data_IF_973197357091
#
_entry.id   IF_973197357091
#
_cell.length_a   1.000
_cell.length_b   1.000
_cell.length_c   1.000
_cell.angle_alpha   90.00
_cell.angle_beta   90.00
_cell.angle_gamma   90.00
#
_symmetry.space_group_name_H-M   'P 1'
#
loop_
_entity.id
_entity.type
_entity.pdbx_description
1 polymer ?
#
# COMPACT_ATOMS: atom_id res chain seq x y z
N UNK A 1 20.14 -6.00 -20.78
CA UNK A 1 19.01 -4.72 -20.42
C UNK A 1 19.17 -3.62 -19.67
N UNK A 2 18.68 -2.21 -20.67
CA UNK A 2 19.02 -0.93 -19.78
C UNK A 2 17.73 -1.08 -19.09
N UNK A 3 18.57 -0.71 -17.29
CA UNK A 3 17.41 -0.61 -16.41
C UNK A 3 17.96 0.90 -15.72
N UNK A 4 16.45 0.92 -15.08
CA UNK A 4 16.35 2.49 -14.40
C UNK A 4 16.25 1.90 -13.38
N UNK A 5 17.20 2.05 -12.19
CA UNK A 5 16.82 1.75 -10.26
C UNK A 5 16.22 2.91 -9.77
N UNK A 6 15.32 3.10 -9.21
CA UNK A 6 14.64 4.15 -8.24
C UNK A 6 15.15 3.95 -7.09
N UNK A 7 15.85 4.95 -6.90
CA UNK A 7 16.80 5.59 -5.89
C UNK A 7 16.49 6.22 -4.80
N UNK A 8 15.76 5.40 -3.52
CA UNK A 8 14.96 6.61 -2.22
C UNK A 8 15.96 7.57 -2.06
N UNK A 9 17.12 7.02 -2.05
CA UNK A 9 18.57 7.55 -0.63
C UNK A 9 18.51 6.53 0.39
N UNK A 10 17.40 4.93 0.19
CA UNK A 10 17.42 4.26 1.47
C UNK A 10 18.05 3.35 1.26
N UNK A 11 18.67 2.58 2.26
CA UNK A 11 19.46 0.96 2.03
C UNK A 11 19.11 -0.05 1.23
N UNK A 12 17.57 -0.03 0.85
CA UNK A 12 17.08 -0.94 0.56
C UNK A 12 17.11 -0.88 -1.17
N UNK A 13 16.89 0.28 -1.99
CA UNK A 13 16.97 0.82 -3.19
C UNK A 13 18.18 0.86 -3.48
N UNK A 14 19.40 1.69 -2.51
CA UNK A 14 20.74 1.24 -3.16
C UNK A 14 21.66 -0.39 -3.39
N UNK A 15 20.89 -1.09 -2.36
CA UNK A 15 21.07 -2.73 -2.80
C UNK A 15 20.48 -2.87 -3.84
N UNK A 16 19.55 -3.19 -4.13
CA UNK A 16 18.91 -3.26 -5.42
C UNK A 16 19.13 -2.98 -6.60
N UNK A 17 20.05 -1.41 -6.58
CA UNK A 17 20.58 -1.04 -7.86
C UNK A 17 22.08 -1.88 -8.39
N UNK A 18 22.42 -2.11 -6.84
CA UNK A 18 23.71 -2.78 -6.87
C UNK A 18 23.47 -4.30 -7.13
N UNK A 19 22.75 -5.09 -6.98
CA UNK A 19 22.26 -6.27 -7.49
C UNK A 19 21.99 -6.21 -9.08
N UNK A 20 21.30 -4.93 -9.46
CA UNK A 20 21.29 -4.95 -10.69
C UNK A 20 22.30 -4.63 -11.76
N UNK A 21 23.23 -3.72 -11.20
CA UNK A 21 24.82 -3.91 -11.61
C UNK A 21 25.06 -5.62 -11.65
N UNK A 22 25.51 -5.67 -10.47
CA UNK A 22 26.14 -7.37 -10.49
C UNK A 22 25.63 -8.30 -11.47
N UNK A 23 24.18 -8.18 -11.61
CA UNK A 23 23.25 -9.11 -12.72
C UNK A 23 23.84 -8.75 -14.24
N UNK A 24 24.56 -7.74 -14.82
CA UNK A 24 25.25 -7.28 -15.80
C UNK A 24 24.47 -6.27 -16.85
N UNK A 25 23.20 -5.76 -16.00
CA UNK A 25 22.92 -4.90 -16.59
C UNK A 25 22.99 -3.56 -16.89
N UNK A 26 22.68 -2.81 -17.90
CA UNK A 26 23.11 -1.32 -18.20
C UNK A 26 22.27 -0.19 -16.95
N UNK A 27 22.51 0.05 -15.90
CA UNK A 27 21.90 0.64 -14.79
C UNK A 27 22.15 1.87 -14.63
N UNK A 28 21.10 2.88 -14.82
CA UNK A 28 20.92 4.18 -14.59
C UNK A 28 20.19 4.42 -13.42
N UNK A 29 20.85 4.80 -12.03
CA UNK A 29 20.13 5.54 -11.02
C UNK A 29 19.20 6.71 -11.42
N UNK A 30 17.69 6.75 -10.56
CA UNK A 30 16.96 7.84 -10.53
C UNK A 30 16.16 7.81 -9.65
N UNK A 31 16.21 9.51 -8.52
CA UNK A 31 16.11 9.54 -7.65
C UNK A 31 14.52 10.64 -8.04
N UNK A 32 13.38 10.35 -7.35
CA UNK A 32 12.16 10.90 -7.30
C UNK A 32 11.71 11.95 -6.67
N UNK A 33 11.95 12.88 -7.09
CA UNK A 33 11.74 14.70 -6.29
C UNK A 33 10.03 14.44 -6.13
N UNK A 34 9.92 14.08 -5.04
CA UNK A 34 7.78 14.29 -4.98
C UNK A 34 7.40 15.65 -3.72
N UNK A 35 8.29 16.34 -3.29
CA UNK A 35 8.06 17.12 -2.11
C UNK A 35 8.30 18.52 -3.19
N UNK A 36 6.77 19.35 -3.04
CA UNK A 36 6.97 20.54 -3.82
C UNK A 36 8.07 21.53 -3.26
N UNK A 37 7.74 21.53 -1.53
CA UNK A 37 8.61 22.14 -0.74
C UNK A 37 9.99 22.02 -0.39
N UNK A 38 10.84 22.10 -1.16
CA UNK A 38 12.33 21.95 -1.27
C UNK A 38 12.94 22.36 0.08
N UNK A 39 12.32 23.43 0.51
CA UNK A 39 13.43 23.97 1.86
C UNK A 39 12.73 23.44 3.00
N UNK A 40 11.71 22.46 2.93
CA UNK A 40 11.86 21.16 4.35
C UNK A 40 13.12 20.55 4.76
N UNK A 41 14.08 21.00 5.48
CA UNK A 41 14.83 20.55 6.44
C UNK A 41 14.26 19.38 6.97
N UNK A 42 14.00 18.40 6.86
CA UNK A 42 13.64 17.59 7.43
C UNK A 42 14.76 16.51 8.85
N UNK A 43 13.94 16.91 10.20
CA UNK A 43 15.29 15.89 10.82
C UNK A 43 14.71 14.51 11.28
N UNK A 44 15.04 13.31 10.24
CA UNK A 44 15.24 12.11 10.73
C UNK A 44 14.41 11.51 9.42
N UNK A 45 14.43 9.73 9.78
CA UNK A 45 14.40 8.73 8.66
C UNK A 45 12.92 8.69 7.92
N UNK A 46 12.06 10.05 8.36
CA UNK A 46 10.81 9.69 7.64
C UNK A 46 10.56 10.22 6.04
N UNK A 47 10.56 8.92 5.43
CA UNK A 47 10.62 9.60 3.77
C UNK A 47 11.55 9.25 2.95
N UNK A 48 11.31 9.02 1.75
CA UNK A 48 12.45 8.89 0.91
C UNK A 48 12.49 10.75 -0.38
N UNK A 49 12.03 11.54 0.19
CA UNK A 49 11.69 12.74 -0.51
C UNK A 49 12.40 13.79 0.00
N UNK A 50 13.34 13.54 0.50
CA UNK A 50 14.41 14.99 0.69
C UNK A 50 15.47 15.41 0.29
N UNK A 51 16.22 16.50 0.21
CA UNK A 51 17.32 17.26 -0.83
C UNK A 51 18.45 15.63 0.01
N UNK A 52 18.32 15.29 1.52
CA UNK A 52 19.40 14.64 2.21
C UNK A 52 19.19 12.87 1.61
N UNK A 53 17.91 12.57 0.76
CA UNK A 53 17.86 11.51 0.39
C UNK A 53 18.32 11.38 -1.23
N UNK A 54 17.82 12.33 -1.77
CA UNK A 54 18.59 12.81 -3.30
C UNK A 54 20.07 12.50 -3.06
N UNK A 55 20.73 13.19 -1.70
CA UNK A 55 22.01 13.13 -2.07
C UNK A 55 22.56 11.95 -1.59
N UNK A 56 22.32 10.96 -0.88
CA UNK A 56 22.49 9.73 -0.34
C UNK A 56 22.54 8.79 -1.58
N UNK A 57 21.39 9.19 -2.44
CA UNK A 57 21.18 8.24 -3.69
C UNK A 57 21.79 8.58 -4.56
N UNK A 58 22.84 9.79 -4.53
CA UNK A 58 23.53 10.16 -5.76
C UNK A 58 24.75 9.34 -4.90
N UNK A 59 25.35 9.40 -3.63
CA UNK A 59 26.68 8.42 -2.77
C UNK A 59 26.37 7.63 -3.13
N UNK A 60 25.40 6.59 -3.26
CA UNK A 60 25.68 5.31 -3.94
C UNK A 60 25.73 4.92 -4.75
N UNK A 61 25.52 5.82 -5.64
CA UNK A 61 25.59 5.82 -7.44
C UNK A 61 26.76 5.96 -7.94
N UNK A 62 27.66 7.03 -7.49
CA UNK A 62 28.69 7.42 -7.34
C UNK A 62 30.04 6.09 -6.70
N UNK A 63 29.23 5.73 -5.82
CA UNK A 63 30.05 4.37 -5.22
C UNK A 63 29.63 2.93 -6.25
N UNK A 64 28.68 2.57 -6.97
CA UNK A 64 28.27 1.79 -8.21
C UNK A 64 29.01 2.15 -9.23
N UNK A 65 29.32 3.35 -9.87
CA UNK A 65 29.74 3.92 -11.30
C UNK A 65 28.81 3.76 -11.97
N UNK A 66 27.86 4.38 -11.35
CA UNK A 66 26.40 4.89 -12.08
C UNK A 66 26.01 5.98 -12.72
N UNK A 67 25.48 6.30 -13.86
CA UNK A 67 24.97 7.96 -13.78
C UNK A 67 23.73 7.92 -12.95
N UNK A 68 23.31 9.42 -12.53
CA UNK A 68 22.13 9.21 -11.74
C UNK A 68 21.70 10.72 -12.29
N UNK A 69 20.71 10.64 -11.37
CA UNK A 69 19.28 12.24 -12.29
C UNK A 69 18.58 12.17 -11.22
N UNK A 70 18.01 13.30 -11.23
CA UNK A 70 16.84 13.36 -10.24
C UNK A 70 15.56 14.03 -10.76
N UNK A 71 14.21 13.46 -10.77
CA UNK A 71 13.81 13.54 -11.74
C UNK A 71 12.65 14.66 -10.90
N UNK A 72 11.83 15.60 -11.23
CA UNK A 72 10.94 16.24 -10.42
C UNK A 72 8.98 15.26 -11.17
N UNK A 73 8.89 14.80 -9.67
CA UNK A 73 7.41 14.22 -10.14
C UNK A 73 6.64 14.94 -9.31
N UNK A 74 6.82 16.03 -8.19
CA UNK A 74 6.03 16.51 -7.31
C UNK A 74 4.74 16.95 -7.48
N UNK A 75 4.26 17.70 -9.19
CA UNK A 75 3.55 17.88 -8.99
C UNK A 75 2.30 16.91 -9.66
N UNK A 76 2.64 16.08 -9.97
CA UNK A 76 2.20 14.68 -10.10
C UNK A 76 1.90 13.95 -9.09
N UNK A 77 2.48 13.80 -8.09
CA UNK A 77 2.50 13.36 -6.70
C UNK A 77 1.52 14.10 -5.78
N UNK A 78 1.31 15.69 -5.76
CA UNK A 78 0.15 15.84 -5.24
C UNK A 78 -0.99 15.75 -5.90
N UNK A 79 -1.27 15.75 -6.66
CA UNK A 79 -2.32 15.51 -8.07
C UNK A 79 -3.28 14.42 -7.94
N UNK A 80 -2.25 13.13 -8.02
CA UNK A 80 -2.61 11.50 -7.74
C UNK A 80 -3.07 10.89 -6.21
N UNK A 81 -1.59 11.47 -5.48
CA UNK A 81 -1.52 10.80 -4.18
C UNK A 81 -2.26 11.65 -3.33
N UNK A 82 -1.33 12.74 -2.71
CA UNK A 82 -2.22 13.86 -1.95
C UNK A 82 -3.78 14.35 -1.64
N UNK A 83 -3.88 14.65 -3.07
CA UNK A 83 -5.48 14.80 -3.59
C UNK A 83 -6.33 13.82 -3.08
N UNK A 84 -6.16 12.67 -3.87
CA UNK A 84 -6.77 11.11 -3.36
C UNK A 84 -6.78 11.03 -2.21
N UNK A 85 -5.62 11.14 -1.19
CA UNK A 85 -5.65 10.93 0.04
C UNK A 85 -6.42 11.49 0.89
N UNK A 86 -6.73 12.78 0.50
CA UNK A 86 -7.56 14.46 1.53
C UNK A 86 -8.68 14.21 0.69
N UNK A 87 -9.42 13.71 -0.52
CA UNK A 87 -10.75 13.15 -0.92
C UNK A 87 -11.56 12.31 -0.41
N UNK A 88 -10.50 10.87 -0.31
CA UNK A 88 -11.00 9.56 0.57
C UNK A 88 -11.42 10.19 1.69
N UNK A 89 -9.88 10.84 2.55
CA UNK A 89 -10.74 11.34 4.24
C UNK A 89 -12.39 12.07 3.87
N UNK A 90 -12.16 12.76 3.38
CA UNK A 90 -13.18 14.10 3.42
C UNK A 90 -14.57 12.73 2.99
N UNK A 91 -14.40 12.05 1.88
CA UNK A 91 -15.79 11.24 1.90
C UNK A 91 -15.71 9.84 2.70
N UNK A 92 -15.45 10.46 3.93
CA UNK A 92 -15.33 9.35 5.51
C UNK A 92 -14.68 7.50 5.04
N UNK A 93 -13.50 7.50 3.96
CA UNK A 93 -12.84 6.43 3.81
C UNK A 93 -11.65 6.69 4.24
N UNK A 94 -10.85 5.46 4.09
CA UNK A 94 -9.36 5.45 4.78
C UNK A 94 -8.69 4.82 3.67
N UNK A 95 -7.78 5.96 3.12
CA UNK A 95 -7.14 5.10 1.69
C UNK A 95 -5.77 4.53 1.62
N UNK A 96 -5.04 3.89 1.12
CA UNK A 96 -3.54 3.90 1.83
C UNK A 96 -2.79 4.62 0.29
N UNK A 97 -2.17 5.45 0.74
CA UNK A 97 -0.96 6.17 -0.25
C UNK A 97 0.03 5.67 -1.06
N UNK A 98 0.66 4.63 0.29
CA UNK A 98 1.18 4.03 -0.65
C UNK A 98 1.05 2.93 -2.16
N UNK A 99 -0.71 3.09 -1.76
CA UNK A 99 -0.74 2.23 -2.88
C UNK A 99 -0.69 2.96 -4.10
N UNK A 100 -1.78 4.02 -4.00
CA UNK A 100 -1.45 4.91 -5.55
C UNK A 100 -0.30 5.35 -5.72
N UNK A 101 0.48 6.16 -4.89
CA UNK A 101 2.11 6.26 -5.00
C UNK A 101 2.70 4.86 -5.93
N UNK A 102 2.66 3.52 -5.47
CA UNK A 102 3.03 2.33 -6.68
C UNK A 102 2.43 2.78 -7.69
N UNK A 103 1.17 2.78 -7.95
CA UNK A 103 0.35 3.08 -9.18
C UNK A 103 0.90 4.27 -9.94
N UNK A 104 0.40 5.61 -9.45
CA UNK A 104 0.16 6.54 -10.37
C UNK A 104 2.39 6.99 -10.91
N UNK A 105 2.95 6.90 -9.31
CA UNK A 105 3.79 7.10 -9.79
C UNK A 105 5.33 6.16 -10.20
N UNK A 106 5.13 5.10 -9.32
CA UNK A 106 6.36 4.50 -9.82
C UNK A 106 5.85 3.66 -10.81
N UNK A 107 4.76 2.76 -11.35
CA UNK A 107 4.17 2.20 -12.47
C UNK A 107 3.71 2.80 -13.46
N UNK A 108 3.39 4.02 -13.68
CA UNK A 108 3.09 4.57 -14.46
C UNK A 108 3.68 5.85 -14.81
N UNK A 109 4.16 7.04 -13.87
CA UNK A 109 4.54 7.86 -14.49
C UNK A 109 6.47 7.86 -14.46
N UNK A 110 7.23 6.82 -13.91
CA UNK A 110 7.88 6.69 -13.94
C UNK A 110 8.59 5.50 -14.95
N UNK A 111 7.62 4.58 -14.70
CA UNK A 111 7.86 3.17 -16.12
C UNK A 111 7.84 3.82 -17.38
N UNK A 112 6.32 4.63 -16.95
CA UNK A 112 6.45 5.46 -18.89
C UNK A 112 7.32 6.15 -19.44
N UNK A 113 7.80 6.97 -18.21
CA UNK A 113 9.32 7.95 -18.86
C UNK A 113 10.60 6.97 -19.10
N UNK A 114 10.55 5.99 -18.39
CA UNK A 114 11.40 4.76 -18.42
C UNK A 114 10.98 3.70 -20.05
N UNK A 115 10.28 4.08 -20.04
CA UNK A 115 9.86 2.88 -21.39
C UNK A 115 10.13 4.05 -22.44
N UNK A 116 9.86 5.58 -22.61
CA UNK A 116 9.56 6.43 -23.48
C UNK A 116 10.96 6.59 -23.90
N UNK A 117 12.32 6.58 -22.80
CA UNK A 117 13.76 6.90 -22.53
C UNK A 117 14.70 5.86 -23.21
N UNK A 118 13.84 4.41 -23.54
CA UNK A 118 14.44 2.94 -24.14
C UNK A 118 14.85 2.24 -22.81
N UNK A 119 14.47 2.53 -21.19
CA UNK A 119 14.84 1.25 -20.66
C UNK A 119 13.71 0.17 -20.94
N UNK A 120 14.46 -1.07 -20.81
CA UNK A 120 13.39 -2.09 -20.92
C UNK A 120 12.67 -2.40 -19.44
N UNK A 121 13.46 -2.12 -18.31
CA UNK A 121 12.86 -2.13 -16.80
C UNK A 121 13.21 -1.15 -15.69
N UNK A 122 12.29 -1.28 -14.65
CA UNK A 122 12.32 -0.64 -13.40
C UNK A 122 12.85 -1.46 -12.70
N UNK A 123 13.96 -1.10 -11.76
CA UNK A 123 14.45 -1.76 -10.42
C UNK A 123 13.81 -0.70 -9.22
N UNK A 124 13.16 -1.73 -8.25
CA UNK A 124 13.17 -0.72 -7.26
C UNK A 124 13.08 -1.59 -6.19
N UNK A 125 13.84 -1.17 -4.47
CA UNK A 125 13.98 -1.54 -3.34
C UNK A 125 12.53 -2.13 -2.67
N UNK A 126 12.09 -2.74 -3.58
CA UNK A 126 10.60 -3.18 -2.68
C UNK A 126 10.93 -5.23 -2.40
N UNK A 127 10.62 -5.15 -1.56
CA UNK A 127 10.25 -6.80 -0.91
C UNK A 127 9.34 -7.74 -1.48
N UNK A 128 9.39 -8.00 -2.35
CA UNK A 128 8.84 -8.90 -2.84
C UNK A 128 9.33 -9.71 -4.68
N UNK A 129 8.69 -10.83 -4.87
CA UNK A 129 9.40 -11.53 -5.85
C UNK A 129 8.51 -11.56 -7.80
N UNK A 130 8.81 -11.69 -8.53
CA UNK A 130 8.69 -11.76 -9.38
C UNK A 130 9.14 -13.02 -10.25
N UNK A 131 8.03 -14.23 -10.44
CA UNK A 131 8.80 -15.34 -10.69
C UNK A 131 7.92 -15.58 -12.26
N UNK A 132 8.59 -16.03 -13.27
CA UNK A 132 8.24 -17.11 -15.06
C UNK A 132 7.89 -18.44 -14.53
N UNK A 133 6.65 -17.88 -15.03
CA UNK A 133 5.86 -19.42 -15.18
C UNK A 133 5.70 -19.49 -17.06
N UNK A 134 6.12 -20.60 -17.73
CA UNK A 134 5.42 -21.14 -18.96
C UNK A 134 4.27 -21.79 -18.67
N UNK A 135 3.41 -21.05 -19.52
CA UNK A 135 2.01 -21.44 -19.42
C UNK A 135 1.74 -22.28 -20.35
N UNK A 136 0.92 -23.32 -20.35
CA UNK A 136 0.23 -24.68 -21.25
C UNK A 136 1.06 -24.52 -22.83
N UNK A 137 0.20 -23.19 -23.14
CA UNK A 137 0.53 -22.32 -24.71
C UNK A 137 1.83 -22.48 -25.07
N UNK A 138 2.97 -22.27 -23.79
CA UNK A 138 4.62 -22.05 -24.10
C UNK A 138 4.45 -20.52 -24.14
N UNK A 139 3.52 -19.88 -23.39
CA UNK A 139 3.59 -18.41 -23.24
C UNK A 139 4.55 -18.40 -21.86
N UNK A 140 5.21 -17.04 -21.57
CA UNK A 140 5.97 -17.22 -20.58
C UNK A 140 5.14 -16.14 -19.84
N UNK A 141 4.76 -16.33 -18.61
CA UNK A 141 3.74 -15.51 -17.55
C UNK A 141 4.61 -14.73 -16.46
N UNK A 142 4.52 -13.41 -16.06
CA UNK A 142 5.29 -12.76 -15.32
C UNK A 142 4.40 -13.12 -13.82
N UNK A 143 4.57 -13.59 -12.56
CA UNK A 143 3.88 -13.71 -11.46
C UNK A 143 4.66 -12.58 -10.48
N UNK A 144 3.49 -12.01 -9.84
CA UNK A 144 3.82 -11.15 -8.41
C UNK A 144 4.09 -12.27 -7.26
N UNK A 145 4.95 -12.54 -6.71
CA UNK A 145 4.91 -13.15 -5.34
C UNK A 145 4.98 -12.12 -3.84
N UNK A 146 5.36 -12.71 -2.69
CA UNK A 146 5.01 -12.66 -1.73
C UNK A 146 6.50 -12.39 -1.58
N UNK A 147 7.49 -11.93 -0.55
CA UNK A 147 8.75 -11.56 -0.24
C UNK A 147 9.06 -13.14 0.58
N UNK A 148 10.19 -13.75 1.00
CA UNK A 148 10.88 -14.41 1.93
C UNK A 148 10.65 -13.88 3.62
N UNK A 149 10.50 -12.53 3.30
CA UNK A 149 11.08 -11.10 4.47
C UNK A 149 9.24 -11.17 4.79
N UNK A 150 8.62 -12.00 5.24
CA UNK A 150 7.26 -11.85 5.67
C UNK A 150 6.36 -10.41 6.60
N UNK A 151 7.69 -10.16 7.02
CA UNK A 151 7.59 -8.45 7.76
C UNK A 151 7.94 -7.17 7.12
N UNK A 152 8.52 -7.55 6.32
CA UNK A 152 8.82 -6.63 5.03
C UNK A 152 7.94 -6.72 3.81
N UNK A 153 7.31 -7.50 3.44
CA UNK A 153 6.74 -8.30 1.99
C UNK A 153 5.88 -7.00 1.69
N UNK A 154 6.40 -6.68 0.72
CA UNK A 154 5.37 -5.40 0.06
C UNK A 154 4.53 -5.63 -1.49
N UNK A 155 4.53 -7.21 -1.50
CA UNK A 155 3.60 -7.41 -2.44
C UNK A 155 1.92 -7.02 -2.67
N UNK A 156 1.35 -6.44 -1.58
CA UNK A 156 -0.01 -6.18 -1.00
C UNK A 156 -0.18 -4.76 -1.45
N UNK A 157 1.09 -4.46 -1.60
CA UNK A 157 0.94 -2.32 -2.20
C UNK A 157 1.43 -2.57 -3.44
N UNK A 158 2.41 -3.37 -3.88
CA UNK A 158 2.10 -3.67 -5.54
C UNK A 158 1.24 -4.51 -6.07
N UNK A 159 0.58 -4.56 -5.74
CA UNK A 159 -0.47 -5.52 -6.62
C UNK A 159 -1.31 -4.36 -7.55
N UNK A 160 -1.50 -3.43 -7.37
CA UNK A 160 -2.41 -2.44 -7.63
C UNK A 160 -1.89 -2.35 -8.97
N UNK A 161 -0.51 -2.33 -9.63
CA UNK A 161 0.78 -2.09 -11.03
C UNK A 161 0.09 -3.00 -12.17
N UNK A 162 -0.74 -4.20 -11.34
CA UNK A 162 -1.16 -4.93 -12.46
C UNK A 162 -0.30 -6.18 -12.89
N UNK A 163 -0.76 -7.22 -14.21
CA UNK A 163 0.31 -7.33 -15.12
C UNK A 163 0.83 -7.22 -16.25
N UNK A 164 0.31 -5.90 -16.76
CA UNK A 164 1.02 -5.21 -17.96
C UNK A 164 2.40 -4.34 -17.34
N UNK A 165 2.21 -3.66 -16.21
CA UNK A 165 3.38 -3.27 -15.47
C UNK A 165 4.23 -4.03 -15.34
N UNK A 166 3.99 -4.94 -14.44
CA UNK A 166 5.06 -5.88 -14.18
C UNK A 166 6.13 -6.98 -14.92
N UNK A 167 5.87 -6.71 -16.46
CA UNK A 167 6.77 -7.20 -17.04
C UNK A 167 7.87 -6.45 -17.20
N UNK A 168 7.71 -5.76 -16.66
CA UNK A 168 9.27 -4.18 -16.55
C UNK A 168 9.10 -4.07 -15.50
N UNK A 169 9.09 -4.62 -14.50
CA UNK A 169 9.41 -4.28 -13.11
C UNK A 169 10.30 -5.24 -12.58
N UNK A 170 11.19 -4.90 -11.65
CA UNK A 170 12.01 -6.04 -10.83
C UNK A 170 12.64 -5.65 -9.40
N UNK A 171 12.46 -6.53 -9.31
CA UNK A 171 12.37 -6.72 -7.37
C UNK A 171 13.47 -7.26 -7.20
N UNK A 172 14.77 -6.89 -7.43
CA UNK A 172 15.92 -7.47 -6.86
C UNK A 172 16.31 -8.09 -5.42
N UNK A 173 15.58 -7.43 -4.50
CA UNK A 173 15.49 -8.01 -3.09
C UNK A 173 14.79 -9.12 -2.82
N UNK A 174 13.90 -9.19 -4.14
CA UNK A 174 12.63 -10.29 -3.63
C UNK A 174 13.78 -11.80 -2.66
N UNK A 175 14.44 -12.20 -3.20
CA UNK A 175 15.35 -13.23 -2.52
C UNK A 175 16.11 -12.98 -1.36
N UNK A 176 15.36 -12.09 -0.21
CA UNK A 176 16.16 -11.76 0.72
C UNK A 176 15.33 -12.21 2.01
N UNK A 177 15.75 -12.75 3.09
CA UNK A 177 14.61 -13.23 4.15
C UNK A 177 15.34 -12.78 5.32
N UNK A 178 15.70 -11.68 4.97
CA UNK A 178 15.80 -10.66 6.07
C UNK A 178 16.12 -8.93 5.90
N UNK A 179 16.29 -8.34 6.72
CA UNK A 179 16.88 -6.75 6.38
C UNK A 179 18.18 -6.91 7.13
N UNK A 180 18.43 -7.82 7.59
CA UNK A 180 19.89 -7.45 8.37
C UNK A 180 20.54 -8.44 7.00
N UNK A 181 20.64 -9.03 6.14
CA UNK A 181 21.00 -9.57 5.18
C UNK A 181 21.41 -8.42 4.17
N UNK A 182 20.59 -7.46 3.73
CA UNK A 182 20.53 -6.37 2.52
C UNK A 182 21.40 -5.19 3.88
N UNK A 183 21.00 -5.40 4.72
CA UNK A 183 22.34 -3.92 5.29
C UNK A 183 23.68 -5.12 5.07
N UNK A 184 24.14 -5.78 5.35
CA UNK A 184 25.06 -6.77 5.33
C UNK A 184 25.67 -6.66 3.35
N UNK A 185 25.00 -6.63 2.80
CA UNK A 185 25.22 -6.33 1.19
C UNK A 185 25.55 -5.17 1.36
N UNK A 186 24.73 -4.30 1.72
CA UNK A 186 25.01 -2.90 1.40
C UNK A 186 26.50 -2.58 2.57
N UNK A 187 26.65 -2.95 3.52
CA UNK A 187 28.22 -2.93 4.26
C UNK A 187 29.31 -3.39 3.23
N UNK A 188 29.20 -4.73 2.50
CA UNK A 188 30.01 -5.46 2.05
C UNK A 188 30.45 -4.52 0.58
N UNK A 189 29.20 -3.86 0.01
CA UNK A 189 29.31 -2.72 -1.12
C UNK A 189 30.49 -1.74 -0.76
N UNK A 190 30.17 -0.77 0.11
CA UNK A 190 31.12 -0.07 1.02
C UNK A 190 29.65 1.23 1.01
N UNK A 191 28.22 0.77 0.78
CA UNK A 191 27.01 1.85 0.53
C UNK A 191 27.15 2.15 2.35
N UNK A 192 27.06 3.64 2.49
CA UNK A 192 27.22 4.36 3.62
C UNK A 192 26.08 4.52 4.45
N UNK A 193 24.43 3.89 3.21
CA UNK A 193 23.19 4.04 3.70
C UNK A 193 22.58 2.89 5.03
N UNK A 194 23.65 2.16 4.99
CA UNK A 194 23.92 0.57 5.62
C UNK A 194 23.41 0.99 6.95
N UNK A 195 23.70 1.96 7.46
CA UNK A 195 23.03 2.16 9.03
C UNK A 195 22.02 2.94 9.00
N UNK A 196 21.37 3.87 8.01
CA UNK A 196 19.47 4.35 8.22
C UNK A 196 19.04 3.84 8.90
N UNK A 197 17.90 4.40 9.70
CA UNK A 197 17.15 3.63 10.04
C UNK A 197 16.09 3.92 8.65
N UNK A 198 14.83 2.70 8.44
CA UNK A 198 13.85 2.75 7.57
C UNK A 198 12.78 3.92 7.57
N UNK A 199 12.63 4.45 6.55
CA UNK A 199 11.13 4.70 6.60
C UNK A 199 9.93 4.69 6.88
N UNK A 200 9.33 4.92 8.13
CA UNK A 200 8.36 4.44 8.44
C UNK A 200 7.00 5.67 8.48
N UNK A 201 5.88 5.36 8.33
CA UNK A 201 4.67 6.20 8.41
C UNK A 201 4.52 6.80 6.62
N UNK A 202 3.79 7.62 6.86
CA UNK A 202 2.86 8.18 5.43
C UNK A 202 4.06 9.05 5.33
N UNK A 203 4.89 9.62 3.93
CA UNK A 203 6.11 9.94 3.32
C UNK A 203 5.42 11.68 3.22
N UNK A 204 4.89 12.18 3.08
CA UNK A 204 4.20 13.85 3.16
C UNK A 204 3.94 14.41 4.29
N UNK A 205 3.41 12.99 5.45
CA UNK A 205 3.09 13.71 6.83
C UNK A 205 4.36 13.41 7.99
N UNK A 206 5.27 14.29 7.47
CA UNK A 206 6.32 14.59 7.69
C UNK A 206 6.21 14.30 9.39
N UNK A 207 5.99 14.07 10.65
CA UNK A 207 5.86 14.41 12.21
C UNK A 207 5.15 13.24 12.40
N UNK A 208 4.06 12.49 11.85
CA UNK A 208 3.32 11.04 11.52
C UNK A 208 1.89 11.86 12.11
N UNK A 209 1.82 12.96 12.60
CA UNK A 209 0.15 13.42 12.74
C UNK A 209 -0.39 13.39 11.94
N UNK A 210 -1.13 12.49 11.21
CA UNK A 210 -2.28 12.18 10.32
C UNK A 210 -3.35 13.15 10.50
N UNK A 211 -3.94 13.44 11.39
CA UNK A 211 -4.78 14.02 12.22
C UNK A 211 -4.73 15.49 11.65
N UNK A 212 -3.52 15.81 12.27
CA UNK A 212 -2.81 17.46 12.42
C UNK A 212 -2.77 17.40 10.89
N UNK A 213 -2.61 16.94 9.67
CA UNK A 213 -1.96 16.89 8.52
C UNK A 213 -3.60 17.29 7.83
N UNK A 214 -4.56 15.99 7.98
CA UNK A 214 -5.86 16.59 7.80
C UNK A 214 -6.73 17.65 8.25
N UNK A 215 -6.37 18.10 9.44
CA UNK A 215 -7.16 19.40 9.82
C UNK A 215 -6.41 20.82 9.32
N UNK A 216 -4.87 20.64 8.86
CA UNK A 216 -4.73 22.16 8.11
C UNK A 216 -4.49 21.93 6.91
N UNK A 217 -5.05 21.04 6.13
CA UNK A 217 -5.73 20.79 5.02
C UNK A 217 -7.11 20.72 4.43
N UNK A 218 -7.81 20.46 5.60
CA UNK A 218 -9.43 20.31 5.24
C UNK A 218 -10.30 21.18 6.43
N UNK A 219 -9.79 21.52 6.69
CA UNK A 219 -10.26 22.76 7.72
C UNK A 219 -10.54 21.85 9.19
N UNK A 220 -10.76 22.64 10.15
CA UNK A 220 -11.80 21.74 11.45
C UNK A 220 -13.01 21.69 11.22
N UNK A 221 -13.71 21.16 11.20
CA UNK A 221 -15.38 20.71 11.18
C UNK A 221 -16.03 20.15 12.11
N UNK A 222 -16.42 20.88 13.65
CA UNK A 222 -16.72 20.21 14.59
C UNK A 222 -18.14 19.54 14.09
N UNK A 223 -18.17 18.17 15.00
CA UNK A 223 -19.58 17.28 15.08
C UNK A 223 -19.91 16.50 16.10
N UNK A 224 -20.52 15.48 16.15
CA UNK A 224 -20.81 14.89 17.21
C UNK A 224 -20.34 13.31 17.50
N UNK A 225 -19.59 12.49 18.09
CA UNK A 225 -19.44 11.26 18.50
C UNK A 225 -21.10 10.69 19.12
N UNK A 226 -21.45 9.94 18.59
CA UNK A 226 -22.80 9.21 19.18
C UNK A 226 -22.67 8.03 19.53
N UNK A 227 -23.23 6.74 19.85
CA UNK A 227 -23.84 5.82 20.08
C UNK A 227 -24.46 5.34 18.90
N UNK A 228 -24.84 3.77 18.59
CA UNK A 228 -25.60 3.16 18.29
C UNK A 228 -26.91 3.01 17.73
N UNK A 229 -27.42 3.83 19.27
CA UNK A 229 -29.29 4.62 19.66
C UNK A 229 -29.07 5.68 19.33
N UNK A 230 -28.28 6.90 18.86
CA UNK A 230 -27.85 7.86 18.51
C UNK A 230 -27.73 8.90 19.58
N UNK A 231 -27.31 8.49 20.90
CA UNK A 231 -27.15 9.06 22.32
C UNK A 231 -25.39 9.89 21.67
N UNK A 232 -25.52 11.45 22.05
CA UNK A 232 -24.64 12.29 21.85
C UNK A 232 -23.09 11.59 23.23
N UNK A 233 -22.21 11.02 22.94
CA UNK A 233 -21.10 11.12 24.03
C UNK A 233 -19.84 12.19 23.78
N UNK A 234 -20.07 12.88 22.81
CA UNK A 234 -19.16 13.62 22.97
C UNK A 234 -18.69 14.35 21.21
N UNK A 235 -17.62 14.71 21.27
CA UNK A 235 -17.66 15.89 20.27
C UNK A 235 -16.55 15.63 19.51
N UNK A 236 -16.22 16.19 17.97
CA UNK A 236 -14.86 15.92 17.27
C UNK A 236 -14.22 16.83 16.51
N UNK A 237 -13.53 17.64 15.90
CA UNK A 237 -13.17 18.64 15.07
C UNK A 237 -12.78 18.36 13.67
N UNK A 238 -13.62 16.73 13.17
CA UNK A 238 -13.73 16.77 11.96
C UNK A 238 -14.05 14.74 11.41
N UNK A 239 -15.26 14.49 11.17
CA UNK A 239 -15.62 12.82 10.96
C UNK A 239 -14.26 12.46 10.22
N UNK A 240 -13.65 13.14 9.36
CA UNK A 240 -12.91 12.34 8.31
C UNK A 240 -11.43 12.36 9.04
N UNK A 241 -11.58 12.65 10.36
CA UNK A 241 -9.90 12.25 11.18
C UNK A 241 -9.99 10.90 11.99
N UNK A 242 -11.59 10.28 11.52
CA UNK A 242 -11.90 8.86 12.29
C UNK A 242 -11.69 7.31 11.04
N UNK A 243 -11.00 6.65 11.74
CA UNK A 243 -11.18 5.27 10.62
C UNK A 243 -11.95 4.02 11.12
N UNK A 244 -12.61 3.63 10.74
CA UNK A 244 -13.86 2.36 11.25
C UNK A 244 -12.49 1.18 11.72
N UNK A 245 -12.91 0.98 13.21
CA UNK A 245 -12.39 -0.06 13.75
C UNK A 245 -11.09 0.82 14.64
N UNK A 246 -11.24 2.30 14.79
CA UNK A 246 -10.52 3.03 15.65
C UNK A 246 -10.86 3.19 17.20
N UNK A 247 -9.79 2.90 18.01
CA UNK A 247 -10.42 2.87 19.60
C UNK A 247 -9.53 3.92 20.12
N UNK A 248 -8.53 4.12 20.19
CA UNK A 248 -7.61 5.41 20.20
C UNK A 248 -8.14 6.97 20.07
N UNK A 249 -8.04 8.22 20.36
CA UNK A 249 -8.21 9.59 20.37
C UNK A 249 -9.81 10.02 19.89
N UNK A 250 -10.56 8.75 20.37
CA UNK A 250 -12.30 8.85 20.71
C UNK A 250 -12.38 9.98 21.83
N UNK A 251 -11.63 10.55 22.92
CA UNK A 251 -11.68 11.19 24.08
C UNK A 251 -12.97 11.15 24.41
N UNK A 252 -13.50 10.36 24.56
CA UNK A 252 -15.11 10.24 25.30
C UNK A 252 -14.72 10.19 27.32
N UNK A 253 -15.05 10.98 27.34
CA UNK A 253 -15.12 11.82 29.03
C UNK A 253 -15.56 10.96 29.84
N UNK A 254 -16.99 9.56 28.82
CA UNK A 254 -17.61 8.93 30.25
C UNK A 254 -17.46 7.83 29.22
N UNK A 255 -17.00 6.52 30.55
CA UNK A 255 -16.75 5.10 30.06
C UNK A 255 -18.14 4.52 29.92
N UNK A 256 -18.44 3.64 28.76
CA UNK A 256 -19.51 3.53 28.40
C UNK A 256 -19.98 2.83 29.88
N UNK A 257 -21.65 2.38 29.94
CA UNK A 257 -22.45 1.49 31.10
C UNK A 257 -21.77 0.60 31.35
N UNK A 258 -21.36 -0.36 30.44
CA UNK A 258 -20.62 -1.36 30.58
C UNK A 258 -19.34 -1.66 30.57
N UNK A 259 -18.71 -0.62 30.99
CA UNK A 259 -17.40 -0.61 31.45
C UNK A 259 -16.21 -0.81 30.25
N UNK A 260 -16.75 -1.24 28.79
CA UNK A 260 -16.32 -1.36 27.64
C UNK A 260 -16.00 -0.71 26.73
N UNK A 261 -14.32 -0.90 26.05
CA UNK A 261 -14.06 -0.18 24.87
C UNK A 261 -14.73 0.26 23.79
N UNK A 262 -15.11 1.41 23.23
CA UNK A 262 -15.75 2.02 22.30
C UNK A 262 -14.29 1.82 20.65
N UNK A 263 -15.51 1.64 19.57
CA UNK A 263 -14.90 1.77 18.78
C UNK A 263 -15.64 2.48 17.34
N UNK A 264 -14.72 2.82 16.20
CA UNK A 264 -15.81 3.96 15.73
C UNK A 264 -16.43 2.40 14.54
N UNK A 265 -16.99 2.54 14.53
CA UNK A 265 -18.17 1.52 13.79
C UNK A 265 -18.68 2.34 12.62
N UNK A 266 -18.77 3.67 12.39
CA UNK A 266 -19.25 4.04 10.98
C UNK A 266 -19.04 5.74 11.06
N UNK A 267 -18.33 6.20 9.91
CA UNK A 267 -17.71 7.97 9.46
C UNK A 267 -19.22 8.45 8.51
N UNK A 268 -19.51 9.30 8.83
CA UNK A 268 -20.65 9.75 8.10
C UNK A 268 -20.38 10.91 7.87
N UNK A 269 -19.54 11.31 6.59
CA UNK A 269 -19.50 12.85 6.48
C UNK A 269 -20.68 13.22 5.53
N UNK A 270 -21.50 13.13 5.45
CA UNK A 270 -22.27 13.98 5.46
C UNK A 270 -23.09 14.62 6.57
N UNK A 271 -23.42 13.93 7.54
CA UNK A 271 -24.02 13.89 8.65
C UNK A 271 -22.92 14.86 9.92
N UNK A 272 -21.52 14.33 9.09
CA UNK A 272 -20.55 14.95 10.07
C UNK A 272 -20.41 14.24 11.43
N UNK A 273 -21.00 13.07 11.44
CA UNK A 273 -21.31 12.33 12.91
C UNK A 273 -20.07 11.41 12.38
N UNK A 274 -19.51 10.78 13.84
CA UNK A 274 -18.88 9.40 13.90
C UNK A 274 -19.96 8.62 15.26
N UNK A 275 -19.78 7.48 14.30
CA UNK A 275 -20.73 6.34 15.64
C UNK A 275 -19.80 5.24 15.77
N UNK A 276 -20.02 5.28 17.50
CA UNK A 276 -19.06 4.01 18.10
C UNK A 276 -19.87 2.97 18.61
N UNK A 277 -19.30 2.08 19.14
CA UNK A 277 -19.97 1.49 19.61
C UNK A 277 -19.21 0.04 20.24
N UNK A 278 -19.29 -1.33 20.70
CA UNK A 278 -18.71 -2.37 20.93
C UNK A 278 -18.03 -3.22 19.47
N UNK A 279 -17.25 -3.69 19.61
CA UNK A 279 -16.38 -4.45 19.14
C UNK A 279 -16.70 -5.36 18.27
N UNK A 280 -17.85 -6.33 18.81
CA UNK A 280 -18.35 -7.58 17.98
C UNK A 280 -19.09 -6.82 17.03
N UNK A 281 -19.60 -5.44 16.77
CA UNK A 281 -20.68 -5.17 15.73
C UNK A 281 -19.72 -4.97 14.30
N UNK A 282 -18.12 -4.77 14.79
CA UNK A 282 -17.28 -4.58 13.44
C UNK A 282 -17.21 -5.83 12.75
N UNK A 283 -17.58 -6.88 12.76
CA UNK A 283 -17.24 -8.49 13.03
C UNK A 283 -18.20 -7.98 11.11
N UNK A 284 -17.37 -8.65 9.97
CA UNK A 284 -17.34 -8.88 9.11
C UNK A 284 -16.91 -10.06 8.14
N UNK A 285 -17.84 -10.65 6.86
CA UNK A 285 -17.87 -11.87 6.54
C UNK A 285 -17.63 -11.88 5.14
N UNK A 286 -18.30 -10.75 4.80
CA UNK A 286 -18.08 -10.79 3.10
C UNK A 286 -17.61 -9.44 2.77
N UNK A 287 -17.39 -9.03 1.87
CA UNK A 287 -16.38 -7.58 1.47
C UNK A 287 -17.08 -7.74 -0.31
N UNK A 288 -16.95 -6.71 -1.09
CA UNK A 288 -16.98 -6.52 -2.35
C UNK A 288 -16.43 -5.27 -2.58
N UNK A 289 -15.20 -5.66 -4.15
CA UNK A 289 -14.46 -4.75 -3.93
C UNK A 289 -14.51 -3.98 -5.54
N UNK A 290 -14.54 -3.01 -5.90
CA UNK A 290 -14.15 -2.63 -7.44
C UNK A 290 -12.58 -2.06 -7.99
N UNK A 291 -12.60 -2.07 -8.95
CA UNK A 291 -11.68 -1.67 -9.81
C UNK A 291 -10.75 -3.21 -9.97
N UNK A 292 -10.74 -3.88 -10.20
CA UNK A 292 -10.49 -5.13 -9.78
C UNK A 292 -8.95 -5.47 -10.99
N UNK A 293 -7.93 -5.91 -10.68
CA UNK A 293 -6.86 -5.81 -11.39
C UNK A 293 -6.39 -7.27 -11.08
N UNK A 294 -6.39 -8.02 -12.12
CA UNK A 294 -6.15 -9.52 -12.09
C UNK A 294 -4.64 -9.95 -12.81
N UNK A 295 -4.16 -10.83 -11.80
CA UNK A 295 -2.91 -11.73 -12.45
C UNK A 295 -3.13 -12.71 -12.56
N UNK A 296 -3.95 -13.89 -12.38
CA UNK A 296 -3.79 -15.01 -12.66
C UNK A 296 -5.22 -15.54 -13.19
N UNK A 297 -5.25 -15.07 -14.59
CA UNK A 297 -6.10 -15.51 -15.61
C UNK A 297 -6.73 -16.93 -15.70
N UNK A 298 -5.47 -17.87 -15.21
CA UNK A 298 -5.65 -19.27 -15.05
C UNK A 298 -6.71 -19.56 -14.48
N UNK A 299 -6.32 -18.98 -12.89
CA UNK A 299 -7.35 -19.00 -11.80
C UNK A 299 -8.51 -18.94 -11.61
N UNK A 300 -9.05 -17.50 -12.74
CA UNK A 300 -10.13 -17.17 -13.06
C UNK A 300 -11.00 -18.04 -14.04
N UNK A 301 -10.38 -18.59 -15.02
CA UNK A 301 -10.75 -19.92 -15.83
C UNK A 301 -10.85 -21.03 -15.36
N UNK A 302 -10.03 -21.46 -14.44
CA UNK A 302 -10.52 -22.87 -13.88
C UNK A 302 -11.51 -22.35 -12.61
N UNK A 303 -11.69 -21.63 -12.54
CA UNK A 303 -13.07 -21.11 -11.17
C UNK A 303 -14.52 -22.35 -11.57
N UNK A 304 -15.20 -22.49 -10.72
CA UNK A 304 -16.51 -23.87 -11.29
C UNK A 304 -17.51 -23.05 -11.74
N UNK A 305 -18.83 -23.54 -12.48
CA UNK A 305 -19.87 -22.69 -12.96
C UNK A 305 -20.08 -21.50 -12.16
N UNK A 306 -20.20 -21.70 -10.69
CA UNK A 306 -20.53 -20.45 -9.89
C UNK A 306 -19.53 -19.15 -9.68
N UNK A 307 -18.55 -19.44 -10.47
CA UNK A 307 -17.08 -18.62 -9.95
C UNK A 307 -16.26 -18.55 -8.80
N UNK A 308 -16.98 -19.11 -8.14
CA UNK A 308 -15.83 -19.00 -6.95
C UNK A 308 -14.43 -19.86 -6.61
N UNK A 309 -13.75 -19.38 -6.28
CA UNK A 309 -12.32 -20.17 -6.09
C UNK A 309 -12.01 -19.91 -4.57
N UNK A 310 -11.58 -20.61 -4.25
CA UNK A 310 -10.72 -20.73 -3.01
C UNK A 310 -9.15 -19.71 -2.85
N UNK A 311 -9.08 -18.73 -1.96
CA UNK A 311 -7.81 -17.84 -1.88
C UNK A 311 -7.56 -17.51 -0.98
N UNK A 312 -6.49 -16.99 -0.20
CA UNK A 312 -6.42 -16.21 1.28
C UNK A 312 -6.60 -14.39 0.69
N UNK A 313 -7.06 -13.56 1.61
CA UNK A 313 -7.61 -12.69 1.46
C UNK A 313 -6.85 -11.70 2.31
N UNK A 314 -6.38 -10.45 1.71
CA UNK A 314 -5.36 -9.17 2.98
C UNK A 314 -6.10 -8.14 2.42
N UNK A 315 -6.82 -7.61 3.63
CA UNK A 315 -7.11 -6.07 3.53
C UNK A 315 -6.42 -5.03 4.60
N UNK A 316 -5.06 -5.31 4.52
CA UNK A 316 -4.11 -4.36 5.25
C UNK A 316 -2.82 -4.68 5.19
N UNK A 317 -2.00 -4.00 4.51
CA UNK A 317 -1.07 -4.33 4.46
C UNK A 317 0.19 -4.72 5.20
N UNK A 318 -0.22 -4.83 6.52
CA UNK A 318 0.65 -5.72 8.12
C UNK A 318 -0.59 -6.35 8.74
N UNK A 319 -1.42 -6.92 7.63
CA UNK A 319 -2.45 -7.70 8.36
C UNK A 319 -1.91 -8.78 7.94
N UNK A 320 -2.76 -10.25 9.03
CA UNK A 320 -2.48 -11.34 8.30
C UNK A 320 -3.09 -11.92 6.96
N UNK A 321 -3.09 -12.38 6.23
CA UNK A 321 -4.24 -12.86 5.21
C UNK A 321 -4.82 -14.37 5.74
N UNK A 322 -6.24 -13.99 5.12
CA UNK A 322 -7.26 -14.96 5.68
C UNK A 322 -7.74 -15.64 4.50
N UNK A 323 -8.27 -16.98 5.19
CA UNK A 323 -8.96 -17.64 4.33
C UNK A 323 -10.10 -17.74 3.61
N UNK A 324 -10.39 -17.38 2.52
CA UNK A 324 -11.48 -16.82 1.67
C UNK A 324 -11.64 -17.62 0.75
N UNK A 325 -13.32 -17.47 0.34
CA UNK A 325 -14.04 -17.54 -1.08
C UNK A 325 -13.69 -16.64 -2.32
N UNK A 326 -13.55 -16.28 -3.25
CA UNK A 326 -13.80 -14.77 -4.06
C UNK A 326 -13.98 -15.50 -5.08
N UNK A 327 -14.68 -14.79 -6.02
CA UNK A 327 -15.19 -14.53 -7.87
C UNK A 327 -14.96 -13.00 -7.91
N UNK A 328 -14.78 -13.25 -9.60
CA UNK A 328 -15.05 -11.57 -10.41
C UNK A 328 -16.40 -11.48 -10.62
N UNK A 329 -16.72 -10.53 -10.31
CA UNK A 329 -18.20 -9.46 -10.55
C UNK A 329 -18.03 -8.80 -11.86
N UNK A 330 -18.76 -8.66 -11.95
CA UNK A 330 -18.73 -7.10 -13.11
C UNK A 330 -18.23 -6.90 -14.43
N UNK A 331 -17.85 -8.18 -15.21
CA UNK A 331 -17.44 -8.60 -16.32
C UNK A 331 -15.82 -8.16 -15.73
N UNK A 332 -15.38 -8.91 -14.39
CA UNK A 332 -13.77 -9.03 -13.57
C UNK A 332 -13.40 -7.72 -13.69
N UNK A 333 -14.80 -6.25 -13.42
CA UNK A 333 -14.17 -5.24 -13.04
C UNK A 333 -14.07 -5.28 -11.58
N UNK A 334 -15.07 -6.06 -10.69
CA UNK A 334 -15.24 -6.23 -9.44
C UNK A 334 -14.62 -7.22 -8.71
N UNK A 335 -15.04 -8.00 -7.71
CA UNK A 335 -14.36 -9.07 -6.99
C UNK A 335 -15.37 -9.04 -5.24
N UNK A 336 -16.16 -10.54 -5.30
CA UNK A 336 -16.66 -10.50 -3.88
C UNK A 336 -15.93 -11.49 -3.29
N UNK A 337 -16.01 -11.26 -2.11
CA UNK A 337 -14.92 -12.26 -1.02
C UNK A 337 -15.48 -12.49 -0.49
N UNK A 338 -15.85 -14.18 0.40
CA UNK A 338 -16.58 -14.61 1.71
C UNK A 338 -15.05 -15.42 2.53
N UNK A 339 -14.96 -14.41 3.89
CA UNK A 339 -14.10 -15.08 4.62
C UNK A 339 -14.73 -16.63 5.42
N UNK A 340 -13.29 -17.17 5.38
CA UNK A 340 -13.92 -18.60 5.74
C UNK A 340 -13.49 -18.65 7.56
N UNK A 341 -14.12 -18.89 8.49
CA UNK A 341 -14.12 -18.88 9.69
C UNK A 341 -14.98 -17.09 10.56
N UNK A 342 -14.05 -17.07 11.24
CA UNK A 342 -14.32 -15.89 12.75
C UNK A 342 -14.94 -14.36 11.64
N UNK A 343 -14.33 -14.43 10.72
CA UNK A 343 -14.33 -12.99 9.42
C UNK A 343 -13.00 -12.03 10.29
N UNK A 344 -12.85 -10.99 9.85
CA UNK A 344 -12.43 -9.77 9.95
C UNK A 344 -12.94 -8.62 10.84
N UNK A 345 -12.34 -7.81 10.95
CA UNK A 345 -13.02 -6.12 12.10
C UNK A 345 -12.32 -5.51 11.77
N UNK A 346 -13.61 -4.29 11.23
CA UNK A 346 -12.87 -2.94 10.95
C UNK A 346 -12.59 -2.79 9.73
N UNK A 347 -13.06 -3.17 8.42
CA UNK A 347 -12.66 -2.82 7.57
C UNK A 347 -13.31 -1.80 6.59
N UNK A 348 -12.29 -0.67 6.63
CA UNK A 348 -13.27 0.30 6.46
C UNK A 348 -13.35 0.49 4.26
N UNK A 349 -14.48 0.81 4.06
CA UNK A 349 -13.97 1.64 3.05
C UNK A 349 -12.78 2.15 1.81
N UNK A 350 -12.01 2.15 0.71
CA UNK A 350 -11.36 2.66 0.44
C UNK A 350 -10.17 2.22 0.87
N UNK A 351 -9.56 0.97 1.16
CA UNK A 351 -8.82 0.16 1.64
C UNK A 351 -8.37 -0.85 0.78
N UNK A 352 -7.20 -1.41 0.03
CA UNK A 352 -6.81 -2.59 -0.59
C UNK A 352 -7.48 -3.50 -0.43
N UNK A 353 -7.79 -4.45 -0.78
CA UNK A 353 -8.10 -5.75 -1.14
C UNK A 353 -6.95 -6.80 -2.02
N UNK A 354 -6.32 -7.40 -1.39
CA UNK A 354 -5.66 -8.35 -1.88
C UNK A 354 -5.32 -9.94 -2.19
N UNK A 355 -5.81 -10.54 -3.68
CA UNK A 355 -6.00 -12.32 -3.20
C UNK A 355 -4.86 -12.70 -3.25
N UNK A 356 -4.88 -13.85 -2.70
CA UNK A 356 -3.45 -14.65 -2.64
C UNK A 356 -3.90 -16.43 -3.06
N UNK A 357 -2.92 -16.89 -3.49
CA UNK A 357 -2.67 -18.69 -3.23
C UNK A 357 -1.24 -18.65 -2.44
N UNK A 358 -0.79 -18.69 -1.99
CA UNK A 358 0.14 -19.24 -0.59
C UNK A 358 0.52 -17.90 -0.58
N UNK A 359 2.14 -18.17 -1.82
CA UNK A 359 3.00 -16.94 -2.33
C UNK A 359 2.48 -15.69 -3.34
N UNK A 360 1.38 -16.41 -4.17
CA UNK A 360 1.32 -15.93 -5.51
C UNK A 360 0.25 -15.00 -5.27
N UNK A 361 0.14 -13.51 -6.01
CA UNK A 361 -0.86 -12.60 -6.45
C UNK A 361 -1.75 -13.09 -6.54
N UNK A 362 -2.78 -13.29 -6.75
CA UNK A 362 -4.31 -13.33 -8.11
C UNK A 362 -4.66 -12.28 -8.42
N UNK A 363 -5.16 -11.52 -7.55
CA UNK A 363 -6.03 -9.97 -7.29
C UNK A 363 -5.52 -9.18 -6.69
N UNK A 364 -6.24 -7.82 -6.91
CA UNK A 364 -6.08 -6.69 -6.08
C UNK A 364 -7.37 -5.85 -6.66
N UNK A 365 -8.21 -5.11 -5.73
CA UNK A 365 -9.54 -4.43 -5.72
C UNK A 365 -9.70 -3.20 -4.48
N UNK A 366 -10.00 -2.26 -4.90
CA UNK A 366 -10.31 -1.25 -4.05
C UNK A 366 -11.93 -1.55 -3.27
N UNK A 367 -11.79 -2.14 -1.67
CA UNK A 367 -13.03 -2.35 -1.12
C UNK A 367 -14.26 -1.07 -1.05
N UNK A 368 -15.14 -1.59 -1.56
CA UNK A 368 -16.63 -0.71 -1.28
C UNK A 368 -17.53 -1.04 -0.64
N UNK A 369 -17.56 -1.58 0.20
CA UNK A 369 -18.68 -2.65 1.30
C UNK A 369 -17.66 -3.90 2.07
N UNK A 370 -18.00 -3.73 3.05
CA UNK A 370 -17.73 -4.63 4.04
C UNK A 370 -19.23 -5.07 4.45
N UNK A 371 -19.80 -6.13 4.77
CA UNK A 371 -20.84 -6.47 5.65
C UNK A 371 -20.71 -7.81 6.14
N UNK A 372 -21.79 -8.01 7.31
CA UNK A 372 -21.97 -9.61 7.75
C UNK A 372 -23.16 -10.11 6.85
N UNK A 373 -22.89 -11.30 6.40
CA UNK A 373 -23.72 -12.51 5.46
C UNK A 373 -24.68 -11.93 6.55
N UNK A 374 -26.41 -11.73 6.18
CA UNK A 374 -27.31 -12.01 7.07
C UNK A 374 -27.75 -13.29 7.17
N UNK A 375 -27.24 -13.94 8.59
CA UNK A 375 -27.88 -15.32 8.81
C UNK A 375 -26.61 -15.75 10.15
N UNK A 376 -25.39 -15.25 10.44
CA UNK A 376 -25.04 -15.81 11.41
C UNK A 376 -25.22 -14.41 12.60
N UNK A 377 -26.05 -15.52 13.32
CA UNK A 377 -26.30 -14.40 14.85
C UNK A 377 -26.62 -15.76 15.49
N UNK A 378 -25.27 -15.91 16.05
CA UNK A 378 -25.48 -16.77 17.13
C UNK A 378 -25.18 -16.66 18.37
#
# INVERSE_FOLDING_TARGET
>A
MRVLAAMSGGVDSAVAAALAVEAGHDVVGVHMALSRNRDQFRSGSRGCCSIEDAGDARRAADVLGIPYYVWDLSERFEDTVVADFLAEYEAGRTPNPCVRCNEHIKFEALLDKATALGFDAVATGHYAQVVLRTAPDGTEVRELHRSPNTAKDQSYVLAVMGPDRLRRAMFPLGGFASKDEVRAEAAARGLSVSAKPDSYDICFVADGDTQGFLRDRLGARPGAIVDTEGTVLGEHDGAYAYTVGQRKGLALGRPAADGRPRYVLDVQPVSNTVVVGPVELLTVDRLVGDRAVWFADDVLAAAPDDGWFDAEVQVRAHGAPVAARARAVDDRSGVEVELVGDGLRGIAPGQSLVLYAGTRVLGESTVVSANRARGRVS
#
